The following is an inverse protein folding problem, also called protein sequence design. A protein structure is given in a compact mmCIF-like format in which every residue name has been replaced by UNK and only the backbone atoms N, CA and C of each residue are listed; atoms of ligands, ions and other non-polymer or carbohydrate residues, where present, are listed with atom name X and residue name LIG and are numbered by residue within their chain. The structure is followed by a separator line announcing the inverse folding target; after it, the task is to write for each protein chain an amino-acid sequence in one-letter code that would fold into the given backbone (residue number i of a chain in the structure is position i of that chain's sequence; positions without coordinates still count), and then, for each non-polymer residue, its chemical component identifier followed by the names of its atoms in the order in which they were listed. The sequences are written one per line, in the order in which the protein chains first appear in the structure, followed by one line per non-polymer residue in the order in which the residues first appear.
data_IF_349429614131
#
_entry.id   IF_349429614131
#
_cell.length_a   1.000
_cell.length_b   1.000
_cell.length_c   1.000
_cell.angle_alpha   90.00
_cell.angle_beta   90.00
_cell.angle_gamma   90.00
#
_symmetry.space_group_name_H-M   'P 1'
#
loop_
_entity.id
_entity.type
_entity.pdbx_description
1 polymer ?
#
# COMPACT_ATOMS: atom_id res chain seq x y z
N UNK A 1 -8.62 7.14 -0.40
CA UNK A 1 -9.16 6.17 0.59
C UNK A 1 -7.63 5.31 0.27
N UNK A 2 -6.73 5.32 1.29
CA UNK A 2 -5.57 4.56 1.48
C UNK A 2 -6.04 3.45 2.13
N UNK A 3 -5.52 2.17 1.72
CA UNK A 3 -6.03 0.93 2.32
C UNK A 3 -4.66 -0.06 2.00
N UNK A 4 -4.14 0.14 2.95
CA UNK A 4 -2.96 -0.53 3.92
C UNK A 4 -2.61 -2.05 3.93
N UNK A 5 -1.70 -3.01 3.46
CA UNK A 5 -1.03 -3.95 3.51
C UNK A 5 -1.60 -4.86 3.15
N UNK A 6 -2.71 -4.63 2.17
CA UNK A 6 -4.03 -5.74 1.65
C UNK A 6 -3.34 -7.26 1.42
N UNK A 7 -2.57 -7.63 1.22
CA UNK A 7 -1.57 -8.80 1.64
C UNK A 7 -1.78 -9.45 3.01
N UNK A 8 -2.26 -8.95 4.15
CA UNK A 8 -2.65 -9.72 5.56
C UNK A 8 -4.14 -9.86 5.59
N UNK A 9 -5.02 -9.63 5.17
CA UNK A 9 -6.03 -9.81 4.25
C UNK A 9 -6.08 -11.71 4.03
N UNK A 10 -7.50 -12.04 4.07
CA UNK A 10 -7.45 -13.64 3.62
C UNK A 10 -8.19 -13.09 2.30
N UNK A 11 -8.38 -14.33 1.61
CA UNK A 11 -8.93 -14.25 -0.08
C UNK A 11 -10.17 -13.80 0.11
N UNK A 12 -11.26 -14.12 1.44
CA UNK A 12 -12.67 -13.66 1.39
C UNK A 12 -12.72 -12.30 1.55
N UNK A 13 -12.42 -11.73 2.22
CA UNK A 13 -11.92 -10.53 2.14
C UNK A 13 -11.72 -9.61 1.37
N UNK A 14 -10.37 -9.79 0.98
CA UNK A 14 -10.30 -9.29 -0.31
C UNK A 14 -11.42 -9.37 -1.21
N UNK A 15 -12.10 -10.19 -1.70
CA UNK A 15 -13.28 -10.52 -2.64
C UNK A 15 -14.41 -9.64 -2.31
N UNK A 16 -14.33 -9.31 -1.10
CA UNK A 16 -15.41 -8.48 -0.76
C UNK A 16 -15.52 -6.92 -0.59
N UNK A 17 -13.68 -6.55 -0.57
CA UNK A 17 -13.66 -5.55 -0.74
C UNK A 17 -13.32 -5.11 -2.14
N UNK A 18 -13.58 -6.06 -3.08
CA UNK A 18 -13.23 -5.87 -4.49
C UNK A 18 -14.81 -5.62 -4.87
N UNK A 19 -16.08 -6.17 -4.25
CA UNK A 19 -17.21 -5.78 -4.16
C UNK A 19 -17.78 -4.32 -4.33
N UNK A 20 -16.87 -4.07 -2.69
CA UNK A 20 -16.89 -2.62 -2.39
C UNK A 20 -16.18 -1.63 -3.13
N UNK A 21 -15.45 -1.91 -3.78
CA UNK A 21 -14.76 -0.92 -4.43
C UNK A 21 -15.50 -0.67 -5.89
N UNK A 22 -16.00 -1.84 -6.47
CA UNK A 22 -16.49 -1.78 -7.34
C UNK A 22 -18.23 -0.70 -7.53
N UNK A 23 -19.28 -0.84 -6.43
CA UNK A 23 -19.67 -0.35 -6.39
C UNK A 23 -20.18 0.77 -5.27
N UNK A 24 -18.84 1.49 -4.97
CA UNK A 24 -18.73 2.47 -3.94
C UNK A 24 -19.74 2.05 -2.59
N UNK A 25 -20.18 0.99 -2.48
CA UNK A 25 -21.04 0.82 -1.44
C UNK A 25 -20.82 -0.65 -0.45
N UNK A 26 -21.05 -0.64 0.44
CA UNK A 26 -21.36 -1.76 1.12
C UNK A 26 -23.04 -2.26 2.36
N UNK A 27 -23.34 -3.43 2.22
CA UNK A 27 -24.64 -4.21 3.04
C UNK A 27 -24.25 -4.36 3.75
N UNK A 28 -24.80 -3.97 4.84
CA UNK A 28 -24.65 -4.19 6.41
C UNK A 28 -26.00 -5.12 7.03
N UNK A 29 -26.23 -6.07 7.02
CA UNK A 29 -27.42 -6.78 7.12
C UNK A 29 -28.33 -5.95 8.21
N UNK A 30 -27.93 -5.65 9.58
CA UNK A 30 -28.82 -5.05 10.59
C UNK A 30 -29.17 -3.43 9.98
N UNK A 31 -27.94 -2.47 9.07
CA UNK A 31 -28.15 -1.08 8.80
C UNK A 31 -28.77 -1.11 7.37
N UNK A 32 -28.38 -1.72 6.61
CA UNK A 32 -28.54 -1.75 4.98
C UNK A 32 -27.55 -1.14 4.33
N UNK A 33 -28.01 -0.84 3.16
CA UNK A 33 -26.64 -0.36 2.11
C UNK A 33 -26.58 1.31 2.28
N UNK A 34 -25.63 1.32 2.24
CA UNK A 34 -24.49 2.65 2.65
C UNK A 34 -23.35 2.86 1.32
N UNK A 35 -23.70 3.66 0.98
CA UNK A 35 -23.07 3.82 -0.60
C UNK A 35 -22.24 5.63 -0.12
N UNK A 36 -21.30 5.45 -0.77
CA UNK A 36 -20.67 6.60 -0.82
C UNK A 36 -20.84 7.52 -1.93
N UNK A 37 -20.94 9.24 -0.90
CA UNK A 37 -21.65 10.06 -1.65
C UNK A 37 -20.74 10.39 -3.35
N UNK A 38 -19.41 10.57 -2.80
CA UNK A 38 -18.60 10.91 -3.82
C UNK A 38 -17.59 9.41 -3.79
N UNK A 39 -17.64 8.66 -5.23
CA UNK A 39 -16.36 7.77 -5.28
C UNK A 39 -14.64 8.36 -4.55
N UNK A 40 -14.18 7.68 -4.13
CA UNK A 40 -12.82 8.61 -3.51
C UNK A 40 -11.74 7.92 -5.02
N UNK A 41 -10.42 8.71 -4.61
CA UNK A 41 -9.66 7.73 -5.51
C UNK A 41 -8.76 7.15 -4.37
N UNK A 42 -8.84 5.40 -4.59
CA UNK A 42 -8.20 4.45 -4.20
C UNK A 42 -6.68 4.17 -4.39
N UNK A 43 -5.65 4.25 -3.32
CA UNK A 43 -4.44 3.54 -3.17
C UNK A 43 -4.63 2.48 -2.31
N UNK A 44 -3.92 1.04 -2.67
CA UNK A 44 -3.77 0.32 -1.92
C UNK A 44 -2.39 -0.63 -2.14
N UNK A 45 -1.15 -0.34 -0.86
CA UNK A 45 -0.41 -0.90 -0.69
C UNK A 45 -0.29 -2.36 -0.40
N UNK A 46 1.12 -2.62 -0.72
CA UNK A 46 1.15 -4.41 -0.23
C UNK A 46 2.77 -4.48 0.08
N UNK A 47 2.84 -5.42 1.18
CA UNK A 47 4.45 -6.21 0.93
C UNK A 47 5.11 -7.12 0.35
N UNK A 48 3.69 -7.95 -0.50
CA UNK A 48 3.82 -9.10 -1.01
C UNK A 48 4.40 -9.83 -0.08
N UNK A 49 3.97 -10.26 1.48
CA UNK A 49 3.67 -11.20 1.82
C UNK A 49 3.12 -12.51 1.17
N UNK A 50 1.97 -11.78 0.55
CA UNK A 50 1.38 -13.17 0.10
C UNK A 50 1.30 -12.43 -1.27
N UNK A 51 0.59 -13.34 -2.81
CA UNK A 51 0.48 -12.93 -3.48
C UNK A 51 -0.77 -12.20 -3.83
N UNK A 52 -1.11 -10.84 -3.98
CA UNK A 52 -2.61 -10.30 -3.82
C UNK A 52 -3.25 -11.02 -5.61
N UNK A 53 -4.49 -10.89 -5.15
CA UNK A 53 -5.73 -11.73 -6.04
C UNK A 53 -5.63 -11.03 -7.89
N UNK A 54 -5.44 -11.81 -8.60
CA UNK A 54 -5.57 -11.60 -9.47
C UNK A 54 -6.78 -10.39 -9.97
N UNK A 55 -7.77 -10.27 -9.05
CA UNK A 55 -9.58 -9.84 -9.97
C UNK A 55 -8.75 -8.28 -9.60
N UNK A 56 -7.97 -8.15 -8.78
CA UNK A 56 -7.58 -7.10 -7.98
C UNK A 56 -6.36 -5.99 -8.43
N UNK A 57 -5.27 -6.79 -9.27
CA UNK A 57 -4.71 -6.91 -10.32
C UNK A 57 -5.32 -6.26 -11.43
N UNK A 58 -6.07 -6.88 -11.77
CA UNK A 58 -6.85 -6.11 -12.84
C UNK A 58 -7.65 -5.06 -13.06
N UNK A 59 -8.26 -4.70 -12.01
CA UNK A 59 -8.75 -3.79 -11.69
C UNK A 59 -8.12 -2.48 -11.12
N UNK A 60 -6.42 -2.57 -11.05
CA UNK A 60 -6.00 -1.47 -10.69
C UNK A 60 -4.99 -1.36 -11.19
N UNK A 61 -4.42 0.00 -11.66
CA UNK A 61 -3.22 0.18 -11.68
C UNK A 61 -1.90 -0.48 -11.24
N UNK A 62 -1.12 -1.05 -11.45
CA UNK A 62 0.10 -1.90 -10.67
C UNK A 62 1.26 -1.17 -10.92
N UNK A 63 2.06 -0.76 -9.54
CA UNK A 63 2.99 0.19 -9.36
C UNK A 63 4.12 -0.53 -7.90
N UNK A 64 5.01 -1.14 -8.95
CA UNK A 64 5.95 -1.75 -8.29
C UNK A 64 7.33 -0.56 -7.57
N UNK A 65 7.43 -0.35 -6.25
CA UNK A 65 8.41 -0.05 -5.81
C UNK A 65 9.30 -0.34 -5.32
N UNK A 66 10.65 -0.63 -6.22
CA UNK A 66 12.21 -1.15 -5.78
C UNK A 66 12.34 -0.56 -4.50
N UNK A 67 13.20 -1.29 -3.94
CA UNK A 67 14.62 -0.20 -2.64
C UNK A 67 14.98 0.67 -3.82
N UNK A 68 15.40 1.67 -2.81
CA UNK A 68 15.80 3.25 -3.55
C UNK A 68 17.72 2.34 -3.96
N UNK A 69 17.61 3.20 -4.85
CA UNK A 69 19.70 3.23 -4.86
C UNK A 69 19.94 3.87 -3.74
N UNK A 70 21.30 3.43 -3.85
CA UNK A 70 22.67 3.88 -2.70
C UNK A 70 21.86 4.92 -2.32
N UNK A 71 21.98 5.80 -3.87
CA UNK A 71 22.16 7.67 -3.06
C UNK A 71 21.02 8.37 -3.03
N UNK A 72 19.70 7.36 -3.77
CA UNK A 72 18.78 8.10 -2.84
C UNK A 72 18.01 7.31 -1.03
N UNK A 73 18.88 6.08 -1.43
CA UNK A 73 18.94 5.88 0.30
C UNK A 73 19.57 7.07 1.01
N UNK A 74 20.50 7.29 0.63
CA UNK A 74 21.34 7.91 1.53
C UNK A 74 20.77 9.53 1.97
N UNK A 75 20.97 9.80 0.54
CA UNK A 75 19.53 11.13 0.65
C UNK A 75 18.42 10.93 1.18
N UNK A 76 17.67 10.19 1.28
CA UNK A 76 16.28 9.86 2.55
C UNK A 76 17.22 9.41 3.84
N UNK A 77 18.03 9.10 4.02
CA UNK A 77 18.89 8.81 5.81
C UNK A 77 18.91 10.38 6.01
N UNK A 78 19.61 10.97 4.97
CA UNK A 78 19.98 12.33 5.20
C UNK A 78 19.46 13.34 5.78
N UNK A 79 17.99 13.18 4.80
CA UNK A 79 16.64 14.07 4.96
C UNK A 79 15.97 13.85 6.27
N UNK A 80 16.29 12.30 6.77
CA UNK A 80 15.36 11.98 7.74
C UNK A 80 16.12 12.69 9.20
N UNK A 81 17.42 12.29 9.50
CA UNK A 81 18.45 12.50 9.99
C UNK A 81 19.46 13.77 9.68
N UNK A 82 19.14 14.69 9.71
CA UNK A 82 20.18 15.79 9.30
C UNK A 82 21.61 15.95 10.30
N UNK A 83 21.33 15.66 11.49
CA UNK A 83 22.38 14.98 12.26
C UNK A 83 23.85 13.84 12.53
N UNK A 84 23.43 13.46 10.93
CA UNK A 84 24.03 11.92 11.12
C UNK A 84 25.01 12.06 10.33
N UNK A 85 26.44 11.48 11.52
CA UNK A 85 27.51 11.85 10.77
C UNK A 85 27.46 11.09 9.17
N UNK A 86 28.56 11.76 8.33
CA UNK A 86 28.48 10.87 7.08
C UNK A 86 29.01 9.76 7.00
N UNK A 87 30.29 9.63 7.92
CA UNK A 87 30.56 8.24 7.47
C UNK A 87 29.25 7.21 8.15
N UNK A 88 29.22 7.40 9.12
CA UNK A 88 27.54 6.21 9.80
C UNK A 88 26.62 5.95 8.78
N UNK A 89 26.34 7.68 8.16
CA UNK A 89 24.94 7.55 7.05
C UNK A 89 25.24 6.38 5.55
N UNK A 90 26.90 6.54 5.29
CA UNK A 90 27.10 5.64 4.28
C UNK A 90 27.15 4.27 5.00
N UNK A 91 28.22 4.03 6.13
CA UNK A 91 28.06 2.42 6.54
C UNK A 91 26.69 1.96 6.62
N UNK A 92 25.71 2.52 7.28
CA UNK A 92 24.27 1.89 7.32
C UNK A 92 23.38 1.45 5.74
N UNK A 93 23.30 2.44 4.79
CA UNK A 93 22.91 2.33 3.17
C UNK A 93 24.08 1.33 2.72
N UNK A 94 25.65 1.09 3.26
CA UNK A 94 26.24 0.07 2.46
C UNK A 94 26.29 -0.98 3.29
N UNK A 95 25.39 -1.18 4.40
CA UNK A 95 24.87 -2.53 5.14
C UNK A 95 23.69 -3.28 4.77
N UNK A 96 23.02 -3.09 3.91
CA UNK A 96 21.60 -3.38 3.61
C UNK A 96 21.98 -3.93 2.19
#
# INVERSE_FOLDING_TARGET
LLIDEIDRADDEFESFLLEILSDYQITIPEIGTIRAAEPPVVIITSNRTREVHDALKRRCLYHWIDYPDFDTELRIVRLKQPGIQATLSRQIVAAV
#
